data_IF_714510876057
#
_entry.id   IF_714510876057
#
_cell.length_a   1.000
_cell.length_b   1.000
_cell.length_c   1.000
_cell.angle_alpha   90.00
_cell.angle_beta   90.00
_cell.angle_gamma   90.00
#
_symmetry.space_group_name_H-M   'P 1'
#
loop_
_entity.id
_entity.type
_entity.pdbx_description
1 polymer ?
#
# COMPACT_ATOMS: atom_id res chain seq x y z
N UNK A 1 13.76 0.20 -5.89
CA UNK A 1 13.12 -1.28 -6.30
C UNK A 1 11.87 -1.09 -7.01
N UNK A 2 12.17 -1.56 -8.40
CA UNK A 2 10.81 -1.63 -8.67
C UNK A 2 9.36 -2.35 -7.83
N UNK A 3 8.15 -1.36 -7.73
CA UNK A 3 7.29 -2.10 -7.70
C UNK A 3 6.58 -2.78 -8.71
N UNK A 4 6.40 -4.15 -8.75
CA UNK A 4 5.80 -5.13 -9.21
C UNK A 4 4.30 -5.11 -8.91
N UNK A 5 3.82 -4.75 -10.04
CA UNK A 5 2.15 -4.29 -10.20
C UNK A 5 1.17 -5.63 -9.44
N UNK A 6 0.65 -6.04 -8.71
CA UNK A 6 -0.03 -7.07 -8.65
C UNK A 6 -0.38 -7.20 -9.77
N UNK A 7 -0.72 -8.75 -10.82
CA UNK A 7 -1.33 -9.23 -11.94
C UNK A 7 -2.71 -9.67 -11.27
N UNK A 8 -3.76 -9.39 -11.32
CA UNK A 8 -5.55 -9.40 -11.32
C UNK A 8 -4.99 -10.67 -11.87
N UNK A 9 -5.18 -10.51 -13.10
CA UNK A 9 -5.80 -11.70 -13.75
C UNK A 9 -4.40 -13.25 -13.84
N UNK A 10 -3.54 -12.94 -13.51
CA UNK A 10 -2.66 -14.34 -13.20
C UNK A 10 -3.17 -15.05 -11.62
N UNK A 11 -3.45 -13.95 -10.69
CA UNK A 11 -3.92 -14.11 -9.30
C UNK A 11 -5.76 -14.85 -9.59
N UNK A 12 -6.50 -14.08 -10.55
CA UNK A 12 -7.97 -15.28 -10.36
C UNK A 12 -8.02 -16.17 -10.99
N UNK A 13 -6.84 -16.62 -12.15
CA UNK A 13 -6.60 -18.17 -12.36
C UNK A 13 -5.69 -19.14 -11.60
N UNK A 14 -4.88 -18.29 -10.97
CA UNK A 14 -4.66 -18.90 -9.37
C UNK A 14 -5.69 -19.62 -8.61
N UNK A 15 -6.36 -18.67 -8.33
CA UNK A 15 -7.09 -18.48 -7.10
C UNK A 15 -8.13 -19.55 -7.66
N UNK A 16 -9.03 -19.51 -8.49
CA UNK A 16 -10.31 -20.44 -8.99
C UNK A 16 -9.80 -21.92 -9.16
N UNK A 17 -8.47 -22.25 -9.66
CA UNK A 17 -7.36 -23.50 -9.44
C UNK A 17 -7.40 -23.95 -7.70
N UNK A 18 -7.10 -23.03 -6.97
CA UNK A 18 -7.03 -23.51 -5.74
C UNK A 18 -8.50 -23.63 -5.04
N UNK A 19 -9.40 -22.45 -5.03
CA UNK A 19 -10.58 -22.77 -4.35
C UNK A 19 -11.32 -23.95 -5.08
N UNK A 20 -11.43 -24.60 -6.50
CA UNK A 20 -11.60 -25.79 -6.53
C UNK A 20 -10.88 -27.08 -6.37
N UNK A 21 -10.09 -27.21 -5.91
CA UNK A 21 -8.63 -27.59 -4.83
C UNK A 21 -9.75 -28.02 -3.33
N UNK A 22 -10.29 -26.70 -2.69
CA UNK A 22 -10.66 -26.75 -1.46
C UNK A 22 -9.30 -25.91 -0.82
N UNK A 23 -8.32 -25.35 -1.18
CA UNK A 23 -7.84 -25.22 -0.15
C UNK A 23 -7.94 -23.68 0.41
N UNK A 24 -7.60 -23.43 1.77
CA UNK A 24 -7.65 -22.94 2.71
C UNK A 24 -8.41 -21.31 1.92
N UNK A 25 -9.01 -20.59 2.06
CA UNK A 25 -9.27 -19.41 1.89
C UNK A 25 -8.19 -18.06 2.70
N UNK A 26 -8.26 -18.18 3.88
CA UNK A 26 -7.45 -17.49 4.61
C UNK A 26 -6.60 -18.05 5.06
N UNK A 27 -5.42 -17.43 5.91
CA UNK A 27 -4.62 -17.85 7.06
C UNK A 27 -3.24 -17.48 5.54
N UNK A 28 -2.04 -17.69 6.64
CA UNK A 28 -0.69 -17.98 5.70
C UNK A 28 -0.87 -18.19 4.53
N UNK A 29 -1.44 -19.05 3.75
CA UNK A 29 -1.09 -19.47 3.03
C UNK A 29 -2.49 -19.71 2.17
N UNK A 30 -3.34 -18.86 2.38
CA UNK A 30 -4.79 -19.06 2.13
C UNK A 30 -4.58 -18.00 0.77
N UNK A 31 -5.58 -18.63 -0.11
CA UNK A 31 -6.13 -18.26 -1.46
C UNK A 31 -6.22 -16.51 -1.67
N UNK A 32 -6.86 -16.28 -0.76
CA UNK A 32 -6.93 -14.83 -0.57
C UNK A 32 -5.91 -13.35 -0.11
N UNK A 33 -4.73 -14.66 0.41
CA UNK A 33 -3.28 -13.77 1.15
C UNK A 33 -2.62 -12.71 0.57
N UNK A 34 -2.35 -13.10 -1.34
CA UNK A 34 -1.89 -12.26 -1.95
C UNK A 34 -2.58 -10.66 -2.10
N UNK A 35 -3.88 -11.49 -1.98
CA UNK A 35 -5.15 -10.11 -2.32
C UNK A 35 -5.20 -8.88 -0.92
N UNK A 36 -4.91 -9.60 -0.14
CA UNK A 36 -5.45 -9.22 1.20
C UNK A 36 -3.78 -8.15 1.27
N UNK A 37 -2.40 -8.91 1.05
CA UNK A 37 -1.13 -7.79 1.23
C UNK A 37 -1.04 -6.93 0.57
N UNK A 38 -1.80 -6.88 -1.16
CA UNK A 38 -1.76 -6.34 -1.99
C UNK A 38 -2.39 -5.07 -1.28
N UNK A 39 -3.92 -5.13 -1.10
CA UNK A 39 -4.72 -4.33 -0.19
C UNK A 39 -4.15 -3.10 0.75
N UNK A 40 -3.74 -4.17 1.83
CA UNK A 40 -3.17 -3.62 3.39
C UNK A 40 -1.60 -2.50 2.60
N UNK A 41 -0.94 -3.01 1.40
CA UNK A 41 0.65 -2.61 1.46
C UNK A 41 -0.09 -1.14 0.74
N UNK A 42 -1.30 -1.15 0.19
CA UNK A 42 -1.87 0.21 -0.71
C UNK A 42 -1.89 1.17 -0.04
N UNK A 43 -2.36 0.58 0.98
CA UNK A 43 -3.74 1.58 2.61
C UNK A 43 -2.47 1.94 3.01
N UNK A 44 -1.46 1.83 3.30
CA UNK A 44 -0.11 1.76 4.14
C UNK A 44 0.61 2.63 3.22
N UNK A 45 0.92 2.84 2.14
CA UNK A 45 2.09 3.55 1.33
C UNK A 45 0.78 4.56 0.75
N UNK A 46 -0.55 4.50 1.11
CA UNK A 46 -1.16 6.24 1.20
C UNK A 46 -1.03 6.68 2.76
N UNK A 47 -1.25 6.23 3.61
CA UNK A 47 -1.17 6.65 4.82
C UNK A 47 0.56 7.82 4.78
N UNK A 48 1.55 7.06 4.32
CA UNK A 48 2.69 6.96 4.25
C UNK A 48 2.82 8.70 3.91
N UNK A 49 2.16 8.34 2.53
CA UNK A 49 2.22 9.60 1.27
C UNK A 49 1.38 10.92 2.05
N UNK A 50 0.34 10.45 2.72
CA UNK A 50 -0.40 11.77 3.60
C UNK A 50 0.16 11.72 4.53
N UNK A 51 1.01 11.36 5.21
CA UNK A 51 2.07 11.92 6.53
C UNK A 51 3.10 12.81 5.77
N UNK A 52 4.03 12.29 4.61
CA UNK A 52 5.15 13.01 3.89
C UNK A 52 4.19 14.68 4.12
N UNK A 53 3.22 14.33 2.99
CA UNK A 53 2.39 15.98 2.98
C UNK A 53 2.18 16.82 4.40
N UNK A 54 1.74 15.93 4.89
CA UNK A 54 1.68 16.86 6.17
C UNK A 54 2.90 17.62 7.07
N UNK A 55 4.34 16.51 6.99
CA UNK A 55 5.31 16.92 7.12
C UNK A 55 6.01 18.65 6.98
N UNK A 56 5.71 18.84 5.69
CA UNK A 56 5.86 20.08 4.76
C UNK A 56 5.47 21.16 5.42
N UNK A 57 5.23 21.21 6.33
CA UNK A 57 4.60 22.65 7.41
C UNK A 57 5.07 23.72 6.75
N UNK A 58 5.25 24.44 5.96
CA UNK A 58 5.81 26.23 5.76
C UNK A 58 6.20 26.51 6.81
N UNK A 59 7.73 26.38 7.50
CA UNK A 59 8.26 27.34 8.44
C UNK A 59 8.11 28.60 7.68
N UNK A 60 6.76 29.49 8.35
CA UNK A 60 6.97 30.46 8.02
C UNK A 60 8.68 31.78 8.51
N UNK A 61 8.80 31.48 7.32
CA UNK A 61 10.32 32.86 7.86
C UNK A 61 9.58 34.09 8.43
N UNK A 62 9.85 34.20 9.84
CA UNK A 62 9.39 35.28 10.44
C UNK A 62 10.42 35.92 11.13
N UNK A 63 11.53 36.07 9.99
CA UNK A 63 12.64 36.92 10.39
C UNK A 63 12.52 38.30 10.07
N UNK A 64 11.38 39.04 11.15
CA UNK A 64 11.56 40.12 10.93
C UNK A 64 12.80 41.24 11.18
N UNK A 65 13.64 42.16 9.84
CA UNK A 65 14.81 42.62 9.77
C UNK A 65 14.19 43.96 9.88
N UNK A 66 13.93 44.28 10.68
CA UNK A 66 14.28 45.69 11.78
C UNK A 66 15.46 45.94 11.69
N UNK A 67 16.18 46.77 10.19
CA UNK A 67 17.24 47.55 10.65
C UNK A 67 17.49 48.51 9.83
N UNK A 68 17.00 49.96 10.50
CA UNK A 68 16.97 51.29 10.67
C UNK A 68 18.12 52.14 9.35
#
# INVERSE_FOLDING_TARGET
MEKQNFDFEAFKKQAATRLKKGDTLLGKDGVLTPLLKEFLEGALEDELEAHIEDDIEPIERTGRAVNK
#
